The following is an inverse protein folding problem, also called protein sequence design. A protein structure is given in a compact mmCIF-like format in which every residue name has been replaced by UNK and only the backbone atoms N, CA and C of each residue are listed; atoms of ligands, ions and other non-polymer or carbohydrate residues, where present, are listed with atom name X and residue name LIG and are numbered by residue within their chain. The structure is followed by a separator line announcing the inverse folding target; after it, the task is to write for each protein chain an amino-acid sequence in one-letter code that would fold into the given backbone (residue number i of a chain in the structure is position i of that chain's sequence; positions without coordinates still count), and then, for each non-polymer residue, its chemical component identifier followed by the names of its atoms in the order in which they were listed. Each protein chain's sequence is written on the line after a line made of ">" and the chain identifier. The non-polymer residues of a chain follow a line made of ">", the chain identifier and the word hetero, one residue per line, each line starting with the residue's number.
data_IF_235688560765
#
_entry.id   IF_235688560765
#
_cell.length_a   1.000
_cell.length_b   1.000
_cell.length_c   1.000
_cell.angle_alpha   90.00
_cell.angle_beta   90.00
_cell.angle_gamma   90.00
#
_symmetry.space_group_name_H-M   'P 1'
#
loop_
_entity.id
_entity.type
_entity.pdbx_description
1 polymer ?
#
# COMPACT_ATOMS: atom_id res chain seq x y z
N UNK A 1 -70.29 15.60 8.14
CA UNK A 1 -69.11 16.22 8.44
C UNK A 1 -67.64 15.70 8.25
N UNK A 2 -67.41 15.64 7.03
CA UNK A 2 -65.46 16.01 6.53
C UNK A 2 -65.22 14.19 6.76
N UNK A 3 -64.85 13.21 5.46
CA UNK A 3 -64.12 12.86 5.19
C UNK A 3 -62.67 12.90 4.93
N UNK A 4 -62.19 12.10 5.94
CA UNK A 4 -60.59 12.28 6.07
C UNK A 4 -60.04 11.58 5.08
N UNK A 5 -59.65 12.33 3.87
CA UNK A 5 -58.26 11.79 3.18
C UNK A 5 -57.48 10.98 3.94
N UNK A 6 -57.09 9.97 3.87
CA UNK A 6 -55.41 9.49 3.87
C UNK A 6 -54.82 9.64 3.15
N UNK A 7 -54.39 10.76 2.64
CA UNK A 7 -53.46 11.14 1.36
C UNK A 7 -51.67 10.61 2.09
N UNK A 8 -51.60 9.02 2.03
CA UNK A 8 -50.40 8.65 1.98
C UNK A 8 -49.67 9.50 0.91
N UNK A 9 -49.02 10.39 1.93
CA UNK A 9 -47.30 10.88 0.64
C UNK A 9 -46.73 10.11 0.90
N UNK A 10 -45.88 9.00 -0.24
CA UNK A 10 -45.38 8.60 -1.14
C UNK A 10 -44.73 9.82 -1.56
N UNK A 11 -44.00 10.49 -0.36
CA UNK A 11 -42.72 11.06 -1.42
C UNK A 11 -41.47 10.15 -1.98
N UNK A 12 -41.48 9.76 -2.94
CA UNK A 12 -40.26 9.27 -3.39
C UNK A 12 -38.75 9.98 -3.06
N UNK A 13 -38.44 9.70 -2.01
CA UNK A 13 -37.10 10.23 -1.46
C UNK A 13 -36.29 9.86 -2.84
N UNK A 14 -36.55 10.52 -3.82
CA UNK A 14 -35.33 10.68 -5.18
C UNK A 14 -34.14 11.00 -4.12
N UNK A 15 -33.27 10.16 -3.34
CA UNK A 15 -32.08 10.04 -2.93
C UNK A 15 -31.22 10.54 -4.30
N UNK A 16 -31.42 11.95 -4.62
CA UNK A 16 -30.17 12.68 -5.51
C UNK A 16 -28.99 12.13 -4.77
N UNK A 17 -28.70 11.02 -5.56
CA UNK A 17 -27.06 10.33 -5.36
C UNK A 17 -26.16 11.59 -6.11
N UNK A 18 -25.62 12.61 -5.56
CA UNK A 18 -24.79 13.08 -6.38
C UNK A 18 -23.69 12.54 -6.82
N UNK A 19 -23.54 11.95 -7.73
CA UNK A 19 -22.44 11.28 -8.53
C UNK A 19 -21.09 12.19 -7.77
N UNK A 20 -20.59 10.82 -7.20
CA UNK A 20 -19.35 10.70 -6.23
C UNK A 20 -18.34 11.44 -7.43
N UNK A 21 -17.33 12.30 -7.35
CA UNK A 21 -16.49 13.27 -7.74
C UNK A 21 -15.12 12.83 -7.03
N UNK A 22 -14.08 12.28 -7.44
CA UNK A 22 -13.02 12.33 -7.16
C UNK A 22 -12.28 13.91 -7.22
N UNK A 23 -11.20 14.33 -6.59
CA UNK A 23 -10.22 15.33 -6.97
C UNK A 23 -9.38 15.31 -8.18
N UNK A 24 -9.06 16.22 -9.03
CA UNK A 24 -8.94 16.01 -10.39
C UNK A 24 -7.09 15.01 -10.38
N UNK A 25 -7.22 14.30 -11.18
CA UNK A 25 -5.79 13.17 -11.03
C UNK A 25 -6.11 11.76 -10.37
N UNK A 26 -6.92 11.86 -9.97
CA UNK A 26 -7.59 10.93 -9.15
C UNK A 26 -8.26 9.87 -9.77
N UNK A 27 -8.02 8.37 -10.03
CA UNK A 27 -8.74 7.37 -10.53
C UNK A 27 -10.19 7.00 -9.17
N UNK A 28 -10.98 6.93 -9.58
CA UNK A 28 -12.12 6.68 -8.60
C UNK A 28 -12.47 5.06 -8.92
N UNK A 29 -12.67 4.07 -7.70
CA UNK A 29 -12.96 2.72 -7.78
C UNK A 29 -14.17 2.73 -6.20
N UNK A 30 -15.20 1.95 -6.78
CA UNK A 30 -16.09 1.59 -6.09
C UNK A 30 -15.15 -0.41 -5.63
N UNK A 31 -15.97 0.14 -4.11
CA UNK A 31 -15.65 -1.01 -3.36
C UNK A 31 -16.45 -1.67 -2.58
N UNK A 32 -16.73 -3.15 -2.49
CA UNK A 32 -17.56 -3.43 -1.48
C UNK A 32 -17.24 -3.35 -0.14
N UNK A 33 -18.11 -2.97 0.82
CA UNK A 33 -18.24 -2.22 2.07
C UNK A 33 -18.06 -3.83 2.95
N UNK A 34 -16.43 -3.68 3.71
CA UNK A 34 -16.02 -4.79 4.80
C UNK A 34 -15.68 -3.96 5.83
N UNK A 35 -15.38 -5.05 6.81
CA UNK A 35 -14.98 -4.55 8.64
C UNK A 35 -13.29 -4.54 8.18
N UNK A 36 -12.87 -5.27 7.03
CA UNK A 36 -11.34 -4.81 6.81
C UNK A 36 -10.67 -3.52 5.96
N UNK A 37 -11.91 -2.87 5.50
CA UNK A 37 -11.76 -1.60 4.67
C UNK A 37 -12.67 -0.75 5.41
N UNK A 38 -12.84 -0.75 6.55
CA UNK A 38 -13.58 0.21 7.23
C UNK A 38 -14.64 0.51 6.55
N UNK A 39 -15.58 -0.40 6.15
CA UNK A 39 -16.79 0.10 5.04
C UNK A 39 -16.93 1.12 4.06
N UNK A 40 -15.37 1.16 3.14
CA UNK A 40 -15.13 2.21 2.42
C UNK A 40 -16.14 1.60 1.23
N UNK A 41 -16.77 2.48 0.86
CA UNK A 41 -17.51 2.46 -1.02
C UNK A 41 -16.74 2.88 -1.93
N UNK A 42 -16.40 3.92 -1.83
CA UNK A 42 -15.75 4.57 -2.92
C UNK A 42 -14.29 5.27 -2.47
N UNK A 43 -13.69 5.14 -3.51
CA UNK A 43 -12.24 5.53 -3.06
C UNK A 43 -11.38 6.23 -4.05
N UNK A 44 -10.58 7.03 -4.38
CA UNK A 44 -9.82 7.97 -4.92
C UNK A 44 -8.53 7.29 -4.84
N UNK A 45 -7.85 6.97 -6.14
CA UNK A 45 -6.13 6.53 -5.71
C UNK A 45 -5.73 7.52 -7.09
N UNK A 46 -4.39 8.01 -6.76
CA UNK A 46 -3.69 8.58 -7.39
C UNK A 46 -2.25 8.20 -7.29
N UNK A 47 -1.15 8.40 -8.70
CA UNK A 47 -0.14 8.31 -8.67
C UNK A 47 0.86 9.38 -8.99
N UNK A 48 1.17 9.89 -7.54
CA UNK A 48 2.46 10.99 -8.02
C UNK A 48 3.89 11.15 -7.68
N UNK A 49 4.38 11.81 -8.43
CA UNK A 49 5.64 11.90 -8.68
C UNK A 49 6.27 12.61 -8.31
N UNK A 50 7.77 12.06 -7.09
CA UNK A 50 8.20 13.09 -6.67
C UNK A 50 9.33 12.57 -6.64
N UNK A 51 10.57 12.54 -6.11
CA UNK A 51 12.01 12.22 -6.07
C UNK A 51 11.87 11.81 -4.54
N UNK A 52 12.40 10.90 -4.42
CA UNK A 52 13.06 10.27 -2.97
C UNK A 52 11.66 9.73 -2.27
N UNK A 53 10.47 9.31 -2.74
CA UNK A 53 9.63 8.80 -2.18
C UNK A 53 9.54 7.53 -2.06
N UNK A 54 10.85 6.58 -2.07
CA UNK A 54 11.44 5.61 -1.29
C UNK A 54 11.67 5.79 0.09
N UNK A 55 12.21 6.72 0.52
CA UNK A 55 11.73 7.29 1.95
C UNK A 55 10.57 7.44 2.34
N UNK A 56 9.70 6.86 3.42
CA UNK A 56 8.59 6.83 4.19
C UNK A 56 7.97 7.69 4.36
N UNK A 57 8.59 8.48 4.80
CA UNK A 57 8.23 9.88 5.66
C UNK A 57 7.83 11.37 4.23
N UNK A 58 8.83 11.10 3.17
CA UNK A 58 8.61 11.50 1.91
C UNK A 58 7.15 11.44 1.36
N UNK A 59 7.43 9.95 0.75
CA UNK A 59 6.15 9.63 0.31
C UNK A 59 5.00 9.94 0.82
N UNK A 60 4.66 10.11 2.67
CA UNK A 60 3.53 10.32 3.46
C UNK A 60 3.18 11.90 3.18
N UNK A 61 4.13 12.57 3.08
CA UNK A 61 3.89 14.15 2.81
C UNK A 61 4.07 14.71 1.20
N UNK A 62 4.36 13.56 0.20
CA UNK A 62 3.78 13.76 -1.07
C UNK A 62 2.44 13.39 -0.82
N UNK A 63 1.24 12.14 -0.21
CA UNK A 63 0.10 12.23 -0.14
C UNK A 63 -0.72 13.57 0.44
N UNK A 64 0.13 13.57 1.59
CA UNK A 64 -0.55 14.85 2.61
C UNK A 64 -1.23 16.23 1.60
N UNK A 65 -0.41 16.48 0.81
CA UNK A 65 -0.44 17.63 -0.36
C UNK A 65 -2.13 17.40 -1.02
N UNK A 66 -1.94 16.68 -1.20
CA UNK A 66 -3.58 15.97 -1.91
C UNK A 66 -4.33 15.60 -0.78
N UNK A 67 -4.59 16.06 -0.11
CA UNK A 67 -5.53 15.60 1.73
C UNK A 67 -5.57 14.01 1.53
N UNK A 68 -4.79 13.29 0.89
CA UNK A 68 -4.62 11.97 0.88
C UNK A 68 -3.50 11.20 1.86
N UNK A 69 -3.46 9.85 1.98
CA UNK A 69 -2.69 8.85 2.60
C UNK A 69 -1.75 7.80 1.64
N UNK A 70 -0.76 7.79 2.54
CA UNK A 70 -0.23 5.87 1.09
C UNK A 70 -1.41 5.25 1.46
N UNK A 71 -1.51 3.99 0.00
CA UNK A 71 -2.41 3.25 -0.13
C UNK A 71 -2.11 2.22 -1.00
N UNK A 72 -2.82 0.58 -0.89
CA UNK A 72 -2.29 -0.24 -1.77
C UNK A 72 -3.93 -0.78 -2.62
N UNK A 73 -3.26 -1.11 -3.51
CA UNK A 73 -4.84 -1.93 -4.52
C UNK A 73 -5.44 -2.24 -3.52
N UNK A 74 -6.98 -2.56 -3.52
CA UNK A 74 -7.46 -3.77 -2.55
C UNK A 74 -7.91 -4.68 -3.21
N UNK A 75 -7.25 -4.93 -4.52
CA UNK A 75 -8.18 -5.80 -5.78
C UNK A 75 -7.51 -5.65 -7.18
N UNK A 76 -7.09 -6.94 -7.89
CA UNK A 76 -6.82 -7.25 -8.68
C UNK A 76 -7.02 -6.02 -10.36
N UNK A 77 -8.62 -5.49 -10.36
CA UNK A 77 -9.25 -4.38 -11.05
C UNK A 77 -8.36 -3.52 -10.65
N UNK A 78 -8.38 -3.14 -9.58
CA UNK A 78 -7.53 -1.92 -8.75
C UNK A 78 -5.96 -1.62 -9.16
N UNK A 79 -5.13 -2.64 -9.56
CA UNK A 79 -4.09 -3.08 -9.80
C UNK A 79 -4.25 -2.62 -11.07
N UNK A 80 -4.63 -3.00 -11.82
CA UNK A 80 -4.64 -3.43 -13.19
C UNK A 80 -4.71 -1.78 -14.35
N UNK A 81 -6.06 -1.68 -13.43
CA UNK A 81 -6.31 0.12 -13.94
C UNK A 81 -5.47 1.15 -13.59
N UNK A 82 -4.52 1.02 -11.92
CA UNK A 82 -3.90 1.84 -11.81
C UNK A 82 -2.73 1.60 -12.83
N UNK A 83 -2.10 0.23 -12.79
CA UNK A 83 -0.91 -0.15 -13.48
C UNK A 83 -1.25 0.20 -15.14
N UNK A 84 -2.37 0.19 -15.47
CA UNK A 84 -2.52 0.93 -17.24
C UNK A 84 -2.51 2.76 -16.94
N UNK A 85 -2.86 3.37 -16.11
CA UNK A 85 -2.41 4.82 -16.09
C UNK A 85 -1.18 4.86 -15.98
N UNK A 86 -0.26 3.86 -14.77
CA UNK A 86 1.40 4.52 -14.87
C UNK A 86 2.11 4.01 -16.05
N UNK A 87 1.44 2.77 -17.22
CA UNK A 87 2.61 2.72 -18.06
C UNK A 87 1.67 3.95 -18.92
N UNK A 88 0.66 4.07 -19.09
CA UNK A 88 -0.06 5.56 -20.15
C UNK A 88 0.73 6.51 -20.09
N UNK A 89 0.83 6.69 -18.66
CA UNK A 89 1.70 8.30 -18.35
C UNK A 89 3.53 8.04 -18.27
N UNK A 90 3.98 6.37 -18.32
CA UNK A 90 4.97 6.48 -18.55
C UNK A 90 6.14 6.54 -17.35
N UNK A 91 5.36 6.61 -16.14
CA UNK A 91 5.84 6.65 -14.81
C UNK A 91 7.19 5.47 -14.29
N UNK A 92 8.00 5.53 -14.77
CA UNK A 92 8.68 4.61 -14.04
C UNK A 92 8.34 3.93 -12.77
N UNK A 93 8.52 2.46 -12.70
CA UNK A 93 8.53 1.29 -11.54
C UNK A 93 10.36 1.86 -10.83
N UNK A 94 10.31 1.58 -9.54
CA UNK A 94 9.28 1.05 -8.64
C UNK A 94 8.15 2.19 -8.71
N UNK A 95 7.59 1.97 -7.26
CA UNK A 95 6.06 3.01 -6.86
C UNK A 95 6.01 2.91 -5.33
N UNK A 96 6.31 4.05 -4.62
CA UNK A 96 6.00 3.44 -2.65
C UNK A 96 4.65 3.41 -3.03
N UNK A 97 4.45 2.24 -2.10
CA UNK A 97 2.93 2.24 -1.33
C UNK A 97 2.75 2.01 0.21
N UNK A 98 1.44 1.85 0.61
CA UNK A 98 1.28 1.73 1.87
C UNK A 98 1.93 0.29 2.31
N UNK A 99 2.43 0.66 3.44
CA UNK A 99 2.88 -0.86 3.97
C UNK A 99 4.43 -1.05 4.83
N UNK A 100 4.55 -1.03 6.17
CA UNK A 100 5.90 -0.78 6.64
C UNK A 100 5.91 -1.69 8.16
N UNK A 101 7.49 -2.91 7.38
CA UNK A 101 7.11 -3.79 8.58
C UNK A 101 7.20 -3.43 9.76
N UNK A 102 6.35 -4.14 11.06
CA UNK A 102 6.60 -3.21 12.23
C UNK A 102 7.61 -3.60 12.98
N UNK A 103 8.13 -2.33 13.71
CA UNK A 103 9.53 -2.75 14.59
C UNK A 103 9.66 -3.59 15.62
N UNK A 104 8.13 -4.43 16.00
CA UNK A 104 8.42 -5.94 16.70
C UNK A 104 8.74 -6.52 16.27
N UNK A 105 8.59 -6.72 14.99
CA UNK A 105 8.84 -7.96 13.95
C UNK A 105 10.03 -7.64 13.23
N UNK A 106 10.83 -5.92 12.96
CA UNK A 106 12.04 -6.32 12.57
C UNK A 106 13.14 -6.31 13.39
N UNK A 107 12.60 -5.97 14.99
CA UNK A 107 13.98 -5.94 15.99
C UNK A 107 13.47 -8.02 16.37
N UNK A 108 12.67 -8.92 15.85
CA UNK A 108 12.43 -10.13 15.92
C UNK A 108 13.98 -10.69 14.70
N UNK A 109 13.33 -9.93 13.64
CA UNK A 109 14.33 -10.27 12.55
C UNK A 109 15.75 -10.22 12.71
N UNK A 110 16.12 -8.74 13.73
CA UNK A 110 17.59 -8.62 13.93
C UNK A 110 18.00 -9.70 14.96
N UNK A 111 17.47 -10.05 15.97
CA UNK A 111 17.48 -10.95 16.43
C UNK A 111 18.05 -12.48 16.26
N UNK A 112 17.27 -12.77 15.51
CA UNK A 112 17.58 -14.02 14.17
C UNK A 112 18.92 -13.83 13.22
N UNK A 113 19.38 -12.73 12.89
CA UNK A 113 20.50 -12.66 12.14
C UNK A 113 21.42 -12.47 13.39
N UNK A 114 21.70 -11.60 14.34
CA UNK A 114 22.68 -11.90 15.36
C UNK A 114 22.68 -13.12 15.59
N UNK A 115 21.87 -14.12 15.97
CA UNK A 115 21.92 -15.35 16.74
C UNK A 115 22.14 -16.39 15.47
N UNK A 116 22.18 -16.19 14.07
CA UNK A 116 22.20 -17.02 13.18
C UNK A 116 20.98 -17.91 12.87
N UNK A 117 19.54 -17.13 13.45
CA UNK A 117 18.46 -18.59 13.33
C UNK A 117 18.21 -17.88 11.97
N UNK A 118 17.48 -19.46 11.50
CA UNK A 118 16.88 -18.95 10.28
C UNK A 118 15.09 -18.14 10.48
N UNK A 119 14.86 -17.13 9.39
CA UNK A 119 13.95 -16.33 9.43
C UNK A 119 13.24 -16.77 8.66
N UNK A 120 12.08 -17.35 9.26
CA UNK A 120 10.57 -17.98 8.32
C UNK A 120 9.59 -17.18 9.12
N UNK A 121 9.13 -15.93 8.04
CA UNK A 121 7.82 -15.23 8.70
C UNK A 121 6.55 -15.96 8.23
N UNK A 122 6.56 -16.91 7.66
CA UNK A 122 5.39 -17.79 7.51
C UNK A 122 4.80 -18.61 8.79
N UNK A 123 6.64 -19.45 9.63
CA UNK A 123 6.28 -20.82 10.29
C UNK A 123 6.11 -19.64 11.87
N UNK A 124 6.53 -18.30 11.60
CA UNK A 124 6.50 -17.97 12.98
C UNK A 124 5.49 -18.07 13.93
N UNK A 125 4.87 -18.21 14.74
CA UNK A 125 3.87 -17.51 16.04
C UNK A 125 3.57 -16.21 16.12
N UNK A 126 2.27 -15.75 16.47
CA UNK A 126 2.13 -14.70 16.54
C UNK A 126 1.82 -13.31 15.65
N UNK A 127 2.60 -12.17 16.31
CA UNK A 127 2.59 -10.77 14.76
C UNK A 127 2.97 -11.02 14.23
N UNK A 128 4.04 -11.70 14.04
CA UNK A 128 5.46 -11.13 13.17
C UNK A 128 4.63 -12.25 12.00
N UNK A 129 3.54 -13.35 12.09
CA UNK A 129 3.64 -13.62 10.97
C UNK A 129 3.43 -13.10 9.82
N UNK A 130 3.93 -13.60 8.60
CA UNK A 130 3.45 -12.84 7.50
C UNK A 130 1.64 -12.37 7.24
N UNK A 131 1.21 -13.26 7.67
CA UNK A 131 -0.33 -13.70 7.44
C UNK A 131 -1.28 -12.81 8.54
N UNK A 132 -0.60 -12.16 9.13
CA UNK A 132 -1.03 -11.25 10.88
C UNK A 132 -0.54 -10.37 10.43
N UNK A 133 0.13 -9.70 10.98
CA UNK A 133 0.67 -7.96 11.94
C UNK A 133 2.07 -8.02 11.16
N UNK A 134 2.56 -8.35 10.59
CA UNK A 134 3.97 -8.52 9.94
C UNK A 134 4.12 -7.29 9.83
N UNK A 135 3.43 -6.39 8.92
CA UNK A 135 2.92 -4.98 8.18
C UNK A 135 2.29 -4.01 8.86
N UNK A 136 2.48 -2.88 9.22
CA UNK A 136 1.38 -1.93 9.57
C UNK A 136 1.51 -1.14 8.42
N UNK A 137 0.07 -0.84 8.14
CA UNK A 137 -0.32 0.08 7.47
C UNK A 137 -1.06 1.48 7.79
N UNK A 138 -1.05 2.26 7.13
CA UNK A 138 -1.37 3.80 7.64
C UNK A 138 -2.91 3.95 6.77
N UNK A 139 -3.75 3.40 5.85
CA UNK A 139 -4.84 3.50 5.54
C UNK A 139 -5.27 2.57 6.16
N UNK A 140 -6.52 3.27 6.91
CA UNK A 140 -7.61 2.11 7.39
C UNK A 140 -8.29 1.92 6.75
N UNK A 141 -8.96 2.10 5.09
CA UNK A 141 -9.99 2.43 4.31
C UNK A 141 -9.50 1.14 3.21
N UNK A 142 -8.37 0.55 3.45
CA UNK A 142 -8.31 -0.77 2.12
C UNK A 142 -7.96 -1.85 2.90
N UNK A 143 -9.08 -2.92 2.27
CA UNK A 143 -7.92 -4.50 2.61
C UNK A 143 -6.52 -4.65 1.96
N UNK A 144 -6.11 -5.35 2.96
CA UNK A 144 -4.66 -5.40 3.04
C UNK A 144 -4.28 -6.68 2.39
N UNK A 145 -5.64 -7.62 2.16
CA UNK A 145 -5.62 -9.27 1.95
C UNK A 145 -4.53 -9.27 0.71
N UNK A 146 -5.53 -8.68 -0.73
CA UNK A 146 -4.84 -8.77 -1.60
C UNK A 146 -3.02 -8.32 -2.26
N UNK A 147 -2.70 -7.09 -1.73
CA UNK A 147 -1.43 -6.98 -1.33
C UNK A 147 -0.35 -7.90 -0.11
N UNK A 148 -0.76 -8.41 0.62
CA UNK A 148 -0.15 -9.83 1.18
C UNK A 148 -0.62 -11.37 0.66
N UNK A 149 -1.09 -11.45 -0.32
CA UNK A 149 -1.13 -12.57 -1.05
C UNK A 149 -0.15 -12.48 -1.63
N UNK A 150 0.72 -11.71 -1.91
CA UNK A 150 1.70 -11.57 -2.96
C UNK A 150 3.18 -12.19 -2.15
N UNK A 151 3.04 -12.26 -0.55
CA UNK A 151 4.43 -12.75 -0.35
C UNK A 151 3.68 -13.94 0.19
N UNK A 152 3.12 -14.84 -0.38
CA UNK A 152 2.37 -16.31 0.35
C UNK A 152 3.36 -17.14 0.93
N UNK A 153 4.75 -17.64 0.98
CA UNK A 153 5.55 -18.31 1.27
C UNK A 153 6.71 -17.50 1.74
N UNK A 154 7.33 -15.99 1.31
CA UNK A 154 8.15 -15.38 2.45
C UNK A 154 8.06 -14.15 1.86
N UNK A 155 8.64 -13.31 2.63
CA UNK A 155 8.90 -11.74 1.62
C UNK A 155 10.44 -11.83 1.11
N UNK A 156 10.08 -11.04 -0.18
CA UNK A 156 11.51 -10.87 -0.67
C UNK A 156 12.51 -9.86 0.15
N UNK A 157 12.99 -9.98 1.34
CA UNK A 157 13.97 -9.26 1.95
C UNK A 157 14.92 -8.98 2.07
N UNK A 158 15.78 -8.19 0.91
CA UNK A 158 16.53 -7.63 1.16
C UNK A 158 17.10 -7.46 2.90
N UNK A 159 18.46 -7.78 3.17
CA UNK A 159 18.73 -7.85 4.44
C UNK A 159 20.13 -7.96 5.36
N UNK A 160 20.65 -7.72 6.14
CA UNK A 160 21.99 -7.24 6.73
C UNK A 160 22.70 -6.69 7.42
N UNK A 161 23.81 -6.53 8.01
CA UNK A 161 24.31 -5.71 8.88
C UNK A 161 25.45 -5.39 8.02
N UNK A 162 25.85 -3.49 8.98
CA UNK A 162 27.25 -3.20 8.80
C UNK A 162 27.62 -3.18 9.94
N UNK A 163 29.41 -3.82 10.44
CA UNK A 163 30.33 -3.61 10.97
C UNK A 163 31.30 -3.01 10.64
N UNK A 164 31.68 -1.96 11.52
CA UNK A 164 33.30 -1.21 11.49
C UNK A 164 34.07 -1.89 12.75
N UNK A 165 35.22 -2.87 12.24
CA UNK A 165 35.79 -3.26 13.18
C UNK A 165 35.54 -3.87 14.42
N UNK A 166 35.78 -3.13 15.73
CA UNK A 166 34.97 -3.59 16.56
C UNK A 166 33.81 -2.94 17.43
N UNK A 167 33.19 -2.35 16.14
CA UNK A 167 31.64 -1.64 16.60
C UNK A 167 30.48 -2.59 16.57
N UNK A 168 29.78 -2.37 17.70
CA UNK A 168 28.35 -2.92 17.29
C UNK A 168 27.68 -2.80 16.03
N UNK A 169 27.19 -4.30 15.57
CA UNK A 169 26.53 -4.45 14.79
C UNK A 169 25.37 -3.89 14.02
N UNK A 170 25.16 -3.20 13.31
CA UNK A 170 23.88 -2.46 12.42
C UNK A 170 23.17 -3.19 11.70
N UNK A 171 22.01 -3.77 12.47
CA UNK A 171 21.32 -4.59 11.38
C UNK A 171 20.63 -3.47 10.22
N UNK A 172 20.25 -4.10 9.25
CA UNK A 172 19.03 -3.60 8.22
C UNK A 172 18.03 -4.59 7.55
N UNK A 173 17.14 -4.69 7.49
CA UNK A 173 16.06 -4.85 6.72
C UNK A 173 15.39 -4.43 5.83
N UNK A 174 14.76 -4.82 4.47
CA UNK A 174 14.15 -4.08 3.46
C UNK A 174 12.82 -4.15 4.43
N UNK A 175 11.63 -2.74 4.42
CA UNK A 175 10.85 -3.33 5.27
C UNK A 175 9.75 -2.16 4.58
N UNK A 176 9.61 -1.82 3.68
CA UNK A 176 8.78 -0.56 3.38
C UNK A 176 8.10 -1.20 2.10
N UNK A 177 6.60 -1.47 1.66
CA UNK A 177 6.25 -1.67 0.47
C UNK A 177 6.56 -0.95 -0.44
N UNK A 178 6.58 -1.70 -1.42
CA UNK A 178 6.71 -1.05 -3.15
C UNK A 178 5.69 -1.75 -4.25
N UNK A 179 5.07 -1.21 -4.96
CA UNK A 179 4.44 -1.70 -6.45
C UNK A 179 5.65 -1.88 -7.55
N UNK A 180 5.52 -3.27 -7.73
CA UNK A 180 6.67 -3.09 -8.93
C UNK A 180 5.99 -4.19 -9.94
N UNK A 181 6.49 -4.31 -11.07
CA UNK A 181 5.93 -5.24 -12.40
C UNK A 181 4.36 -4.58 -12.89
N UNK A 182 4.09 -3.63 -13.08
CA UNK A 182 3.27 -2.82 -13.56
C UNK A 182 2.72 -3.56 -15.16
N UNK A 183 3.54 -4.25 -15.66
CA UNK A 183 3.37 -4.72 -16.91
C UNK A 183 2.79 -5.97 -17.08
N UNK A 184 2.41 -6.62 -15.70
CA UNK A 184 2.39 -8.03 -15.33
C UNK A 184 0.27 -7.96 -15.33
N UNK A 185 -0.12 -7.71 -16.50
CA UNK A 185 -1.51 -7.98 -16.33
C UNK A 185 -2.29 -8.69 -17.29
N UNK A 186 -3.79 -9.42 -17.49
CA UNK A 186 -4.05 -9.89 -18.38
C UNK A 186 -4.43 -11.32 -17.74
N UNK A 187 -4.06 -12.19 -18.54
CA UNK A 187 -4.88 -13.58 -18.04
C UNK A 187 -3.50 -14.06 -17.14
N UNK A 188 -2.45 -13.67 -16.60
CA UNK A 188 -1.74 -14.20 -15.15
C UNK A 188 -2.30 -14.74 -14.54
N UNK A 189 -2.22 -16.01 -14.44
CA UNK A 189 -2.62 -16.72 -12.81
C UNK A 189 -2.09 -16.19 -11.57
N UNK A 190 -0.62 -15.60 -11.41
CA UNK A 190 -0.42 -15.06 -10.93
C UNK A 190 0.55 -13.54 -10.90
N UNK A 191 0.04 -12.69 -10.50
CA UNK A 191 0.60 -11.54 -10.49
C UNK A 191 1.48 -11.30 -9.27
N UNK A 192 2.67 -10.91 -9.75
CA UNK A 192 3.48 -10.29 -8.66
C UNK A 192 4.27 -9.01 -8.67
N UNK A 193 3.12 -8.68 -8.18
CA UNK A 193 2.98 -6.59 -7.66
C UNK A 193 3.48 -6.09 -6.72
N UNK A 194 4.03 -6.54 -5.82
CA UNK A 194 4.50 -6.12 -4.83
C UNK A 194 5.54 -6.40 -4.46
N UNK A 195 6.28 -5.59 -3.41
CA UNK A 195 7.32 -6.29 -3.14
C UNK A 195 8.32 -5.62 -1.92
N UNK A 196 9.14 -4.98 -1.06
CA UNK A 196 9.71 -4.59 -0.08
C UNK A 196 10.84 -4.28 -0.44
N UNK A 197 11.25 -2.53 0.02
CA UNK A 197 12.42 -2.03 -0.16
C UNK A 197 12.81 -0.94 1.04
N UNK A 198 14.16 -0.04 1.32
CA UNK A 198 15.13 0.34 2.83
C UNK A 198 14.19 1.44 2.51
N UNK A 199 13.08 1.53 3.76
CA UNK A 199 12.43 2.51 4.10
C UNK A 199 13.03 4.13 4.42
N UNK A 200 14.30 4.45 4.09
CA UNK A 200 14.97 5.62 3.71
C UNK A 200 15.06 6.17 2.80
N UNK A 201 14.46 5.38 1.61
CA UNK A 201 14.85 5.94 0.28
C UNK A 201 16.56 5.52 -0.58
N UNK A 202 16.75 6.17 -1.16
CA UNK A 202 18.39 5.98 -1.49
C UNK A 202 19.64 6.03 -0.22
N UNK A 203 20.18 5.33 -0.21
CA UNK A 203 21.04 5.42 0.94
C UNK A 203 21.90 6.35 0.60
N UNK A 204 23.35 6.82 1.20
CA UNK A 204 24.27 8.09 0.66
C UNK A 204 25.09 7.28 -0.58
N UNK A 205 24.61 6.28 -0.96
CA UNK A 205 25.34 5.89 -2.28
C UNK A 205 24.35 6.24 -3.63
N UNK A 206 24.36 7.65 -3.71
CA UNK A 206 23.37 7.66 -5.21
C UNK A 206 23.76 7.45 -6.40
N UNK A 207 24.85 6.62 -6.79
CA UNK A 207 25.27 6.01 -7.90
C UNK A 207 24.54 5.01 -8.52
N UNK A 208 23.72 3.96 -7.56
CA UNK A 208 22.93 3.16 -7.61
C UNK A 208 21.54 3.76 -7.94
N UNK A 209 21.20 4.44 -9.39
CA UNK A 209 19.88 4.74 -9.61
C UNK A 209 18.54 3.98 -9.69
N UNK A 210 18.48 2.73 -9.53
CA UNK A 210 17.80 1.34 -9.54
C UNK A 210 16.99 1.41 -8.37
N UNK A 211 17.41 2.16 -7.05
CA UNK A 211 16.93 2.01 -6.24
C UNK A 211 16.16 3.35 -5.95
N UNK A 212 16.01 4.52 -6.21
CA UNK A 212 15.24 5.44 -6.45
C UNK A 212 13.76 5.08 -6.76
N UNK A 213 13.13 5.20 -5.63
CA UNK A 213 11.79 4.90 -6.24
C UNK A 213 10.85 6.88 -6.18
N UNK A 214 10.80 6.97 -7.27
CA UNK A 214 9.74 8.76 -7.09
C UNK A 214 8.71 8.57 -7.75
N UNK A 215 7.60 7.68 -6.96
CA UNK A 215 6.63 7.88 -7.71
C UNK A 215 5.95 6.86 -6.33
N UNK A 216 4.81 7.83 -6.01
CA UNK A 216 3.89 7.12 -4.71
C UNK A 216 2.93 6.93 -5.28
N UNK A 217 1.67 5.38 -4.42
CA UNK A 217 0.29 5.73 -4.73
C UNK A 217 -0.64 6.33 -2.92
N UNK A 218 -1.24 7.16 -3.88
CA UNK A 218 -1.88 8.03 -2.29
C UNK A 218 -3.64 7.93 -2.76
N UNK A 219 -3.78 7.66 -1.89
CA UNK A 219 -5.54 7.54 -1.33
C UNK A 219 -6.68 7.91 -0.88
N UNK A 220 -7.52 8.61 -1.11
CA UNK A 220 -8.23 9.56 -0.21
C UNK A 220 -10.22 9.25 -0.60
N UNK A 221 -10.81 9.69 0.62
CA UNK A 221 -12.12 9.89 0.29
C UNK A 221 -12.44 10.89 -1.10
N UNK A 222 -13.69 10.62 -1.61
CA UNK A 222 -13.95 11.70 -2.52
C UNK A 222 -14.20 12.57 -1.99
N UNK A 223 -14.79 14.16 -2.64
CA UNK A 223 -15.53 14.87 -2.70
C UNK A 223 -16.68 15.19 -2.01
#
# INVERSE_FOLDING_TARGET
>A
MVALLLLFLTIPVAVFTKDVKCPDGFLHFKRTPTAKNNHTKDWCMKVSVYENVGNRDNARSVCLDDNATLTIPENREEYEAISAYIRKANISEPHAIDGQMSQRCKLKIFRHQLLRLKINTTAWPGDCNIKKKLFSFDDANTDTTFALSQFANSIPNGQGYFQHNSDPQLFWVDECMKMISTTDTGNRTAIKFADVSWCMGAGADESDKSKFINSVLCGRRPL
#
